data_IF_104959994633
#
_entry.id   IF_104959994633
#
_cell.length_a   1.000
_cell.length_b   1.000
_cell.length_c   1.000
_cell.angle_alpha   90.00
_cell.angle_beta   90.00
_cell.angle_gamma   90.00
#
_symmetry.space_group_name_H-M   'P 1'
#
loop_
_entity.id
_entity.type
_entity.pdbx_description
1 polymer ?
#
# COMPACT_ATOMS: atom_id res chain seq x y z
N UNK A 1 2.77 4.01 -16.08
CA UNK A 1 2.26 5.45 -15.78
C UNK A 1 2.74 6.21 -16.41
N UNK A 2 2.25 7.37 -16.33
CA UNK A 2 2.55 8.40 -17.16
C UNK A 2 3.71 9.60 -16.82
N UNK A 3 4.56 10.23 -17.74
CA UNK A 3 5.83 10.98 -17.16
C UNK A 3 5.04 11.83 -16.50
N UNK A 4 5.57 12.78 -15.29
CA UNK A 4 5.21 13.61 -14.40
C UNK A 4 3.94 13.39 -13.93
N UNK A 5 3.81 11.96 -13.27
CA UNK A 5 2.96 11.82 -12.56
C UNK A 5 3.33 11.75 -11.16
N UNK A 6 1.77 11.63 -10.46
CA UNK A 6 1.95 11.32 -8.86
C UNK A 6 3.39 11.34 -8.13
N UNK A 7 3.53 9.70 -8.75
CA UNK A 7 4.64 9.10 -7.96
C UNK A 7 6.31 10.09 -8.32
N UNK A 8 6.19 10.51 -9.83
CA UNK A 8 7.67 11.05 -10.34
C UNK A 8 7.31 12.56 -8.98
N UNK A 9 6.28 12.86 -8.77
CA UNK A 9 6.71 14.04 -7.65
C UNK A 9 7.24 13.61 -6.03
N UNK A 10 6.22 12.52 -5.80
CA UNK A 10 6.76 12.17 -4.96
C UNK A 10 8.48 11.84 -4.62
N UNK A 11 9.26 10.90 -5.87
CA UNK A 11 10.43 10.97 -5.82
C UNK A 11 11.17 11.74 -5.39
N UNK A 12 10.65 13.03 -6.32
CA UNK A 12 11.41 14.80 -6.26
C UNK A 12 11.21 14.71 -4.71
N UNK A 13 10.17 14.59 -4.24
CA UNK A 13 10.05 15.08 -3.00
C UNK A 13 11.06 14.08 -1.85
N UNK A 14 11.37 13.25 -2.18
CA UNK A 14 12.19 11.95 -1.37
C UNK A 14 13.89 12.74 -1.44
N UNK A 15 14.14 12.84 -2.89
CA UNK A 15 15.50 13.17 -3.26
C UNK A 15 15.70 14.36 -2.64
N UNK A 16 14.74 15.32 -2.71
CA UNK A 16 14.81 16.40 -1.90
C UNK A 16 14.84 16.67 -0.03
N UNK A 17 14.82 15.39 0.38
CA UNK A 17 14.49 15.51 1.09
C UNK A 17 13.62 15.93 2.13
N UNK A 18 12.12 16.12 1.88
CA UNK A 18 11.08 16.52 2.39
C UNK A 18 10.39 15.62 3.26
N UNK A 19 10.46 14.04 2.37
CA UNK A 19 9.80 12.90 2.37
C UNK A 19 10.96 11.86 2.70
N UNK A 20 10.96 10.67 3.84
CA UNK A 20 11.57 9.85 3.83
C UNK A 20 11.49 8.43 3.08
N UNK A 21 10.06 7.87 3.02
CA UNK A 21 9.55 6.84 2.31
C UNK A 21 7.98 6.88 2.03
N UNK A 22 7.87 6.44 0.71
CA UNK A 22 6.60 6.38 -0.50
C UNK A 22 6.09 5.21 0.02
N UNK A 23 4.02 5.34 0.07
CA UNK A 23 3.46 4.35 0.74
C UNK A 23 2.34 4.68 -0.15
N UNK A 24 1.03 3.77 0.20
CA UNK A 24 -0.15 3.74 -0.47
C UNK A 24 -1.14 3.43 -0.05
N UNK A 25 -2.18 3.54 0.07
CA UNK A 25 -3.49 3.08 0.23
C UNK A 25 -4.52 2.75 -0.48
N UNK A 26 -5.49 1.74 0.02
CA UNK A 26 -6.78 0.96 -0.98
C UNK A 26 -7.84 0.38 -0.36
N UNK A 27 -8.58 0.43 -0.97
CA UNK A 27 -10.21 -0.30 -0.45
C UNK A 27 -10.56 -1.22 -1.29
N UNK A 28 -9.47 -1.32 -2.44
CA UNK A 28 -9.41 -2.62 -3.70
C UNK A 28 -9.33 -3.82 -3.76
N UNK A 29 -9.86 -4.70 -4.42
CA UNK A 29 -9.07 -6.56 -4.18
C UNK A 29 -7.91 -6.45 -4.02
N UNK A 30 -7.33 -8.02 -2.85
CA UNK A 30 -6.10 -8.12 -3.28
C UNK A 30 -5.29 -8.03 -4.52
N UNK A 31 -6.05 -9.05 -5.23
CA UNK A 31 -5.54 -8.72 -6.80
C UNK A 31 -4.61 -7.51 -7.03
N UNK A 32 -5.70 -6.64 -7.28
CA UNK A 32 -5.09 -5.03 -7.70
C UNK A 32 -4.06 -4.70 -7.05
N UNK A 33 -3.92 -4.89 -5.30
CA UNK A 33 -3.29 -4.51 -4.21
C UNK A 33 -1.84 -4.95 -4.54
N UNK A 34 -1.94 -6.15 -4.66
CA UNK A 34 -0.46 -6.86 -5.31
C UNK A 34 0.28 -6.67 -6.50
N UNK A 35 -1.21 -6.44 -7.35
CA UNK A 35 -0.41 -5.95 -9.19
C UNK A 35 0.69 -4.41 -8.74
N UNK A 36 -0.15 -3.55 -7.20
CA UNK A 36 0.47 -2.54 -7.32
C UNK A 36 1.87 -2.49 -6.51
N UNK A 37 1.45 -3.07 -5.86
CA UNK A 37 3.10 -3.63 -4.57
C UNK A 37 4.18 -4.55 -5.90
N UNK A 38 3.67 -5.33 -7.15
CA UNK A 38 4.30 -5.77 -7.85
C UNK A 38 5.24 -4.30 -8.50
N UNK A 39 4.79 -3.12 -8.67
CA UNK A 39 5.42 -2.16 -9.46
C UNK A 39 6.72 -1.94 -8.67
N UNK A 40 6.95 -2.13 -7.29
CA UNK A 40 7.75 -1.57 -6.40
C UNK A 40 8.23 -0.43 -6.75
N UNK A 41 7.17 0.16 -6.22
CA UNK A 41 7.36 1.69 -5.99
C UNK A 41 6.61 2.39 -4.91
N UNK A 42 6.49 1.43 -3.92
CA UNK A 42 5.80 1.75 -2.70
C UNK A 42 6.85 0.72 -1.65
N UNK A 43 6.74 1.61 -0.61
CA UNK A 43 7.80 0.97 0.52
C UNK A 43 6.55 0.42 2.04
N UNK A 44 5.14 0.94 1.78
CA UNK A 44 4.27 0.58 2.44
C UNK A 44 2.93 0.25 2.44
N UNK A 45 2.15 -0.26 2.16
CA UNK A 45 0.60 -0.02 2.29
C UNK A 45 -0.60 -0.31 3.28
N UNK A 46 -1.57 1.10 3.85
CA UNK A 46 -2.86 1.16 4.28
C UNK A 46 -3.88 -0.02 3.77
N UNK A 47 -4.09 -0.85 4.66
CA UNK A 47 -5.70 -1.65 3.48
C UNK A 47 -6.40 -1.53 5.09
N UNK A 48 -7.60 -1.72 5.09
CA UNK A 48 -8.70 -1.81 6.07
C UNK A 48 -9.20 -3.30 6.15
N UNK A 49 -9.16 -3.44 7.64
CA UNK A 49 -9.33 -4.96 7.91
C UNK A 49 -9.32 -4.84 9.37
N UNK A 50 -10.62 -6.14 9.91
CA UNK A 50 -10.45 -5.95 11.04
C UNK A 50 -11.21 -7.55 11.30
N UNK A 51 -11.18 -8.30 12.56
CA UNK A 51 -12.02 -9.35 12.60
C UNK A 51 -13.36 -9.94 12.36
N UNK A 52 -14.02 -8.45 11.50
CA UNK A 52 -15.54 -8.80 11.37
C UNK A 52 -15.67 -8.72 9.57
N UNK A 53 -13.95 -8.73 9.28
CA UNK A 53 -13.98 -8.66 7.75
C UNK A 53 -13.34 -9.80 7.22
N UNK A 54 -14.44 -10.51 7.26
CA UNK A 54 -14.78 -12.03 6.21
C UNK A 54 -15.16 -12.06 4.86
N UNK A 55 -15.50 -11.28 4.13
CA UNK A 55 -15.36 -10.86 3.14
C UNK A 55 -14.67 -10.17 1.89
N UNK A 56 -14.08 -9.66 1.12
CA UNK A 56 -13.00 -9.18 0.64
C UNK A 56 -12.27 -8.87 1.44
N UNK A 57 -11.40 -9.95 2.24
CA UNK A 57 -10.50 -9.83 2.92
C UNK A 57 -8.76 -8.99 2.64
N UNK A 58 -8.27 -8.79 3.09
CA UNK A 58 -6.85 -8.34 2.42
C UNK A 58 -5.51 -9.57 2.73
N UNK A 59 -6.00 -10.08 3.66
CA UNK A 59 -5.37 -11.23 3.77
C UNK A 59 -4.19 -11.60 2.90
N UNK A 60 -4.33 -12.05 1.51
CA UNK A 60 -3.77 -12.07 0.90
C UNK A 60 -2.49 -11.03 -0.17
N UNK A 61 -3.00 -10.09 0.34
CA UNK A 61 -2.08 -8.58 -0.10
C UNK A 61 -1.56 -8.84 1.50
N UNK A 62 -1.61 -8.53 2.22
CA UNK A 62 -0.81 -8.99 3.58
C UNK A 62 0.24 -9.65 3.58
N UNK A 63 0.01 -11.31 3.01
CA UNK A 63 0.49 -12.04 3.12
C UNK A 63 2.25 -11.61 2.08
N UNK A 64 1.34 -11.12 0.94
CA UNK A 64 2.37 -10.77 -0.08
C UNK A 64 3.40 -9.34 0.13
N UNK A 65 2.51 -8.43 1.34
CA UNK A 65 3.66 -7.65 2.01
C UNK A 65 4.80 -7.82 2.64
N UNK A 66 4.14 -8.68 3.38
CA UNK A 66 5.12 -9.27 4.35
C UNK A 66 6.31 -10.21 3.73
N UNK A 67 6.29 -10.83 2.71
CA UNK A 67 7.07 -11.54 2.17
C UNK A 67 8.11 -10.92 1.01
N UNK A 68 7.79 -9.10 0.80
CA UNK A 68 8.75 -9.28 0.25
C UNK A 68 9.11 -7.55 0.92
N UNK A 69 8.69 -7.52 2.33
CA UNK A 69 9.24 -6.54 3.05
C UNK A 69 8.45 -5.17 3.32
N UNK A 70 7.70 -5.11 2.53
CA UNK A 70 6.58 -3.86 2.75
C UNK A 70 6.01 -3.90 3.51
N UNK A 71 6.13 -2.62 4.41
CA UNK A 71 5.40 -2.22 5.73
C UNK A 71 3.39 -2.16 5.33
N UNK A 72 2.54 -2.72 6.33
CA UNK A 72 1.26 -2.78 6.44
C UNK A 72 0.96 -2.13 7.57
N UNK A 73 0.12 -1.24 7.19
CA UNK A 73 -0.62 -0.31 8.51
C UNK A 73 -2.58 -0.99 8.05
N UNK A 74 -2.90 -0.99 9.44
CA UNK A 74 -4.28 -1.49 9.23
C UNK A 74 -5.27 -0.15 9.98
N UNK A 75 -5.81 -0.06 8.98
CA UNK A 75 -7.00 0.82 8.89
C UNK A 75 -8.96 0.03 9.23
N UNK A 76 -9.15 0.89 9.94
CA UNK A 76 -10.53 0.55 10.94
C UNK A 76 -10.22 -1.28 11.92
N UNK A 77 -9.09 -1.16 12.31
CA UNK A 77 -8.97 -2.54 13.16
C UNK A 77 -10.24 -2.99 14.27
N UNK A 78 -11.20 -1.91 14.72
CA UNK A 78 -12.11 -1.95 15.58
C UNK A 78 -13.14 -2.13 15.06
N UNK A 79 -13.48 -2.08 13.43
CA UNK A 79 -14.71 -1.92 12.70
C UNK A 79 -15.68 -0.42 12.94
N UNK A 80 -14.95 0.64 13.07
CA UNK A 80 -15.51 1.60 12.91
C UNK A 80 -14.51 2.47 11.91
#
# INVERSE_FOLDING_TARGET
MSEGGPIDALKEARDDGLIDHIGFTSHDTPENVIEIMKTGEFESVTLYHNILKTRGSPEPAIKYAHDHGIGVVIMGPLGG
#
